data_IF_424221646684
#
_entry.id   IF_424221646684
#
_cell.length_a   1.000
_cell.length_b   1.000
_cell.length_c   1.000
_cell.angle_alpha   90.00
_cell.angle_beta   90.00
_cell.angle_gamma   90.00
#
_symmetry.space_group_name_H-M   'P 1'
#
loop_
_entity.id
_entity.type
_entity.pdbx_description
1 polymer ?
#
# COMPACT_ATOMS: atom_id res chain seq x y z
N UNK A 1 9.13 1.46 -21.67
CA UNK A 1 9.80 2.14 -20.37
C UNK A 1 10.69 1.24 -19.48
N UNK A 2 11.77 2.15 -18.18
CA UNK A 2 12.84 1.63 -17.74
C UNK A 2 12.74 1.63 -16.82
N UNK A 3 13.33 0.91 -15.74
CA UNK A 3 13.18 0.28 -14.31
C UNK A 3 13.66 1.68 -13.76
N UNK A 4 12.98 2.58 -12.89
CA UNK A 4 13.65 3.54 -12.16
C UNK A 4 13.32 3.16 -10.33
N UNK A 5 14.33 3.03 -9.35
CA UNK A 5 14.08 3.18 -8.09
C UNK A 5 15.10 3.74 -7.49
N UNK A 6 14.72 4.56 -6.67
CA UNK A 6 15.38 5.57 -5.23
C UNK A 6 16.19 4.35 -4.67
N UNK A 7 17.16 5.36 -4.08
CA UNK A 7 17.72 4.44 -2.84
C UNK A 7 17.06 4.17 -1.79
N UNK A 8 15.70 4.67 -1.59
CA UNK A 8 14.67 4.79 -0.69
C UNK A 8 13.77 3.94 -0.97
N UNK A 9 13.29 3.76 -2.03
CA UNK A 9 12.58 2.69 -2.72
C UNK A 9 12.95 1.51 -2.60
N UNK A 10 14.34 0.97 -2.32
CA UNK A 10 15.12 -0.22 -2.87
C UNK A 10 15.12 -0.56 -1.76
N UNK A 11 15.88 0.48 -0.48
CA UNK A 11 15.77 0.51 1.24
C UNK A 11 15.02 -0.92 1.64
N UNK A 12 13.88 0.26 1.16
CA UNK A 12 12.11 -0.02 1.96
C UNK A 12 11.84 -1.22 1.76
N UNK A 13 12.11 -2.02 0.45
CA UNK A 13 11.45 -2.90 0.06
C UNK A 13 11.96 -3.93 0.63
N UNK A 14 13.33 -4.11 0.93
CA UNK A 14 14.57 -4.97 1.59
C UNK A 14 14.25 -4.99 2.46
N UNK A 15 13.38 -4.04 3.11
CA UNK A 15 13.87 -4.23 5.22
C UNK A 15 14.77 -3.13 5.91
N UNK A 16 15.59 -2.24 5.38
CA UNK A 16 16.87 -2.14 5.57
C UNK A 16 16.27 -1.16 6.67
N UNK A 17 16.18 -1.01 7.75
CA UNK A 17 15.49 0.12 8.46
C UNK A 17 16.25 0.75 8.71
N UNK A 18 17.95 0.52 9.18
CA UNK A 18 18.85 1.54 9.66
C UNK A 18 19.42 2.57 7.85
N UNK A 19 19.41 1.65 7.15
CA UNK A 19 19.42 2.54 5.91
C UNK A 19 18.30 3.52 5.38
N UNK A 20 17.10 3.03 5.45
CA UNK A 20 15.92 4.30 5.10
C UNK A 20 16.46 5.22 6.50
N UNK A 21 16.93 4.95 7.65
CA UNK A 21 16.79 6.17 8.74
C UNK A 21 18.09 6.92 7.72
N UNK A 22 18.91 6.55 7.09
CA UNK A 22 19.82 7.53 7.23
C UNK A 22 19.82 8.32 5.38
N UNK A 23 18.50 7.91 5.07
CA UNK A 23 18.22 8.12 3.79
C UNK A 23 17.03 9.34 4.26
N UNK A 24 16.72 9.26 4.39
CA UNK A 24 15.31 9.64 5.17
C UNK A 24 15.97 11.32 6.23
N UNK A 25 16.65 11.17 6.99
CA UNK A 25 18.10 12.11 7.54
C UNK A 25 18.55 12.90 6.46
N UNK A 26 18.81 12.06 5.37
CA UNK A 26 19.90 13.26 3.84
C UNK A 26 18.32 13.66 3.35
N UNK A 27 17.35 13.89 3.40
CA UNK A 27 16.10 14.81 2.89
C UNK A 27 15.81 13.56 1.90
N UNK A 28 15.95 12.38 1.31
CA UNK A 28 15.20 11.98 0.45
C UNK A 28 13.78 11.85 0.68
N UNK A 29 12.82 12.16 -0.50
CA UNK A 29 12.05 12.53 -0.88
C UNK A 29 11.04 10.70 -0.24
N UNK A 30 10.38 11.30 1.23
CA UNK A 30 9.45 10.11 1.53
C UNK A 30 8.59 9.55 0.43
N UNK A 31 8.19 10.13 -0.64
CA UNK A 31 6.87 9.86 -1.32
C UNK A 31 7.44 9.70 -2.25
N UNK A 32 8.64 9.90 -2.87
CA UNK A 32 9.06 8.97 -4.62
C UNK A 32 8.81 7.49 -4.86
N UNK A 33 8.53 7.28 -6.16
CA UNK A 33 8.12 6.38 -6.12
C UNK A 33 8.85 5.26 -7.13
N UNK A 34 9.32 3.92 -6.78
CA UNK A 34 9.79 3.32 -7.85
C UNK A 34 8.92 3.01 -8.97
N UNK A 35 9.09 2.88 -10.44
CA UNK A 35 9.00 2.81 -11.77
C UNK A 35 9.51 1.97 -12.48
N UNK A 36 8.70 0.57 -12.98
CA UNK A 36 9.14 -0.39 -13.72
C UNK A 36 7.90 -0.61 -15.27
N UNK A 37 8.25 -1.37 -15.94
CA UNK A 37 6.98 -1.66 -16.77
C UNK A 37 5.92 -1.31 -16.92
N UNK A 38 5.64 -2.30 -15.90
CA UNK A 38 4.07 -3.26 -15.38
C UNK A 38 3.86 -2.17 -13.79
N UNK A 39 4.53 -1.29 -13.38
CA UNK A 39 4.30 -1.44 -11.84
C UNK A 39 5.06 -0.24 -11.17
N UNK A 40 3.85 0.68 -11.08
CA UNK A 40 4.77 2.18 -10.17
C UNK A 40 4.17 2.08 -8.88
N UNK A 41 5.08 1.90 -7.86
CA UNK A 41 4.54 1.96 -6.28
C UNK A 41 5.65 2.98 -5.66
N UNK A 42 5.24 3.43 -3.84
CA UNK A 42 5.85 4.18 -3.61
C UNK A 42 6.74 2.76 -2.23
N UNK A 43 7.58 3.71 -1.38
CA UNK A 43 8.15 3.11 -0.75
C UNK A 43 7.78 2.71 0.43
N UNK A 44 6.58 3.17 0.77
CA UNK A 44 5.65 3.08 1.94
C UNK A 44 4.85 1.37 1.54
N UNK A 45 4.19 1.30 0.45
CA UNK A 45 4.09 0.27 -0.49
C UNK A 45 4.43 -0.65 -0.46
N UNK A 46 5.92 -0.65 -0.74
CA UNK A 46 6.60 -1.98 -1.14
C UNK A 46 7.08 -2.37 0.50
N UNK A 47 7.46 -1.33 1.67
CA UNK A 47 7.75 -2.09 2.99
C UNK A 47 6.46 -2.71 3.72
N UNK A 48 4.98 -2.00 3.50
CA UNK A 48 3.68 -2.70 3.68
C UNK A 48 3.26 -3.85 3.06
N UNK A 49 3.64 -4.33 1.88
CA UNK A 49 3.61 -5.71 1.25
C UNK A 49 4.67 -6.80 1.56
N UNK A 50 5.23 -5.90 1.87
CA UNK A 50 6.30 -7.56 2.68
C UNK A 50 6.83 -7.64 3.79
N UNK A 51 6.12 -6.99 4.48
CA UNK A 51 5.62 -6.91 6.33
C UNK A 51 7.14 -5.81 7.17
N UNK A 52 7.75 -5.55 6.59
CA UNK A 52 8.56 -4.47 6.86
C UNK A 52 8.01 -3.51 7.74
N UNK A 53 7.44 -3.68 8.79
CA UNK A 53 7.06 -2.60 10.22
C UNK A 53 7.94 -1.50 10.76
N UNK A 54 9.37 -1.99 10.79
CA UNK A 54 10.13 -0.73 11.47
C UNK A 54 9.72 0.60 10.73
N UNK A 55 10.49 -0.37 8.39
CA UNK A 55 10.41 0.86 7.91
C UNK A 55 9.19 1.44 7.76
N UNK A 56 8.11 0.78 7.41
CA UNK A 56 6.68 1.76 7.43
C UNK A 56 6.40 2.61 8.41
N UNK A 57 7.06 2.17 9.58
CA UNK A 57 6.67 3.90 10.84
C UNK A 57 8.04 4.83 10.67
N UNK A 58 9.41 4.68 9.71
CA UNK A 58 9.87 5.20 9.85
C UNK A 58 9.20 6.48 8.37
N UNK A 59 8.93 5.40 7.09
CA UNK A 59 8.26 6.13 6.11
C UNK A 59 7.05 7.14 6.76
N UNK A 60 6.42 6.79 7.66
CA UNK A 60 4.99 7.59 8.16
C UNK A 60 5.33 8.65 8.76
N UNK A 61 6.28 8.57 9.76
CA UNK A 61 7.10 9.31 10.18
C UNK A 61 7.72 10.33 9.77
N UNK A 62 8.72 10.55 8.36
CA UNK A 62 8.81 11.34 7.62
C UNK A 62 7.57 11.77 6.35
N UNK A 63 5.87 11.84 6.74
CA UNK A 63 5.40 11.87 6.09
C UNK A 63 5.06 11.55 4.56
N UNK A 64 5.40 10.10 4.85
CA UNK A 64 4.94 9.43 3.12
C UNK A 64 3.69 9.21 3.63
N UNK A 65 2.84 9.59 2.16
CA UNK A 65 1.27 9.40 2.00
C UNK A 65 0.71 7.71 2.56
N UNK A 66 0.30 7.78 3.53
CA UNK A 66 -0.28 6.32 3.65
C UNK A 66 -1.80 6.14 2.71
N UNK A 67 -2.26 7.10 1.85
CA UNK A 67 -3.20 6.25 0.57
C UNK A 67 -2.10 6.47 -0.49
N UNK A 68 -0.88 6.41 -0.54
CA UNK A 68 -0.10 6.44 -2.25
C UNK A 68 -0.78 4.92 -2.97
N UNK A 69 -0.94 5.16 -4.05
CA UNK A 69 -1.80 3.97 -4.45
C UNK A 69 -0.42 3.47 -5.38
N UNK A 70 -0.64 1.79 -5.45
CA UNK A 70 0.14 1.33 -6.09
C UNK A 70 -0.58 1.09 -7.92
N UNK A 71 0.02 1.26 -8.85
CA UNK A 71 -0.64 0.97 -10.17
C UNK A 71 0.19 -0.03 -10.97
N UNK A 72 -0.89 -1.25 -11.20
CA UNK A 72 -0.07 -2.30 -11.42
C UNK A 72 -1.03 -2.66 -12.96
N UNK A 73 0.06 -2.39 -13.88
CA UNK A 73 -0.26 -3.16 -15.47
C UNK A 73 -0.37 -4.50 -15.46
N UNK A 74 -1.01 -4.91 -15.57
CA UNK A 74 -1.29 -6.50 -15.77
C UNK A 74 -1.33 -6.89 -17.61
N UNK A 75 -2.54 -6.60 -18.20
CA UNK A 75 -2.09 -6.50 -19.28
C UNK A 75 -2.29 -4.74 -19.89
N UNK A 76 -2.07 -4.68 -20.93
CA UNK A 76 -2.27 -3.38 -21.87
C UNK A 76 -3.15 -1.92 -21.92
N UNK A 77 -4.20 -2.67 -21.59
CA UNK A 77 -5.58 -2.38 -21.41
C UNK A 77 -6.41 -2.88 -19.49
N UNK A 78 -5.44 -3.07 -18.86
CA UNK A 78 -6.06 -3.56 -17.51
C UNK A 78 -4.98 -3.10 -16.77
N UNK A 79 -5.24 -2.54 -15.76
CA UNK A 79 -4.97 -1.61 -14.62
C UNK A 79 -5.35 -2.35 -13.40
N UNK A 80 -4.82 -2.44 -12.24
CA UNK A 80 -4.93 -2.51 -10.77
C UNK A 80 -4.42 -1.59 -9.79
N UNK A 81 -5.00 -0.96 -8.91
CA UNK A 81 -4.94 -0.13 -7.61
C UNK A 81 -5.08 -0.77 -6.90
N UNK A 82 -4.11 -0.57 -5.75
CA UNK A 82 -3.85 -1.30 -4.43
C UNK A 82 -3.13 0.02 -3.31
N UNK A 83 -3.53 -0.24 -2.43
CA UNK A 83 -3.26 0.69 -1.37
C UNK A 83 -2.10 0.06 -0.27
N UNK A 84 -1.34 0.47 0.83
CA UNK A 84 -0.27 0.24 1.42
C UNK A 84 -1.33 -0.57 2.74
N UNK A 85 -2.41 0.18 2.99
CA UNK A 85 -3.56 -0.51 3.93
C UNK A 85 -4.59 -1.88 3.34
N UNK A 86 -4.84 -2.06 2.42
CA UNK A 86 -4.86 -3.34 1.30
C UNK A 86 -4.12 -4.45 1.32
N UNK A 87 -2.91 -4.43 0.95
CA UNK A 87 -2.21 -5.22 0.61
C UNK A 87 -1.49 -5.97 2.35
N UNK A 88 -1.48 -4.94 3.72
CA UNK A 88 -0.89 -5.49 4.56
C UNK A 88 -2.34 -6.26 5.37
N UNK A 89 -3.37 -5.82 4.76
CA UNK A 89 -4.67 -6.14 5.27
C UNK A 89 -4.93 -7.77 5.10
N UNK A 90 -4.20 -8.21 3.83
CA UNK A 90 -4.55 -9.27 2.95
C UNK A 90 -3.64 -10.07 2.97
N UNK A 91 -2.73 -9.76 4.15
CA UNK A 91 -1.33 -10.32 4.38
C UNK A 91 -1.68 -10.87 5.81
N UNK A 92 -2.51 -9.90 6.78
CA UNK A 92 -2.61 -10.17 8.24
C UNK A 92 -0.91 -9.62 9.26
N UNK A 93 -0.84 -8.34 8.48
CA UNK A 93 0.15 -7.39 9.21
C UNK A 93 -0.53 -6.58 10.31
N UNK A 94 -0.92 -6.91 11.38
CA UNK A 94 -1.78 -6.60 12.14
C UNK A 94 -0.79 -5.16 12.79
N UNK A 95 0.37 -4.75 13.45
CA UNK A 95 0.99 -3.27 13.43
C UNK A 95 0.92 -2.78 12.06
N UNK A 96 1.34 -2.83 10.85
CA UNK A 96 1.31 -2.12 10.04
C UNK A 96 -0.32 -1.94 9.74
N UNK A 97 -1.25 -2.13 9.81
CA UNK A 97 -2.66 -2.46 9.59
C UNK A 97 -2.85 -0.81 10.76
N UNK A 98 -2.47 -1.37 12.04
CA UNK A 98 -2.50 -0.13 13.08
C UNK A 98 -1.91 1.04 12.53
N UNK A 99 -0.74 1.09 12.19
CA UNK A 99 -0.16 2.65 11.62
C UNK A 99 -0.17 2.77 10.48
N UNK A 100 -1.11 2.22 9.82
CA UNK A 100 -1.52 2.59 8.34
C UNK A 100 -2.91 3.26 8.76
N UNK A 101 -3.84 2.80 9.89
CA UNK A 101 -5.15 3.46 9.79
C UNK A 101 -4.63 4.60 10.66
N UNK A 102 -4.07 4.71 11.50
CA UNK A 102 -3.52 6.55 12.18
C UNK A 102 -3.12 7.33 11.44
N UNK A 103 -2.21 6.92 10.40
CA UNK A 103 -1.60 7.66 9.69
C UNK A 103 -2.65 8.51 8.11
N UNK A 104 -3.05 7.24 7.54
CA UNK A 104 -4.54 7.72 6.62
C UNK A 104 -5.51 7.89 6.82
N UNK A 105 -6.68 7.50 8.12
CA UNK A 105 -7.71 8.58 8.37
C UNK A 105 -8.53 7.56 7.77
N UNK A 106 -9.04 6.79 6.62
CA UNK A 106 -9.36 5.90 5.75
C UNK A 106 -8.79 4.58 5.89
N UNK A 107 -9.91 3.84 6.49
CA UNK A 107 -10.10 2.42 6.06
C UNK A 107 -10.84 1.67 5.09
N UNK A 108 -11.83 2.39 4.52
CA UNK A 108 -12.31 2.30 3.59
C UNK A 108 -11.66 2.44 1.73
N UNK A 109 -10.59 2.89 1.52
CA UNK A 109 -10.22 3.00 0.15
C UNK A 109 -10.02 1.67 -0.34
N UNK A 110 -10.38 1.18 -1.43
CA UNK A 110 -10.80 0.26 -2.17
C UNK A 110 -10.02 -0.21 -2.93
N UNK A 111 -9.17 -1.43 -2.97
CA UNK A 111 -8.36 -2.06 -4.46
C UNK A 111 -9.47 -1.54 -5.88
N UNK A 112 -8.86 -1.23 -6.82
CA UNK A 112 -9.45 -0.69 -7.97
C UNK A 112 -8.75 -1.55 -8.99
N UNK A 113 -10.01 -2.10 -10.18
CA UNK A 113 -9.55 -2.98 -11.23
C UNK A 113 -10.15 -2.49 -12.62
N UNK A 114 -9.75 -1.63 -13.40
CA UNK A 114 -10.01 -0.55 -14.60
C UNK A 114 -9.22 -1.35 -15.84
N UNK A 115 -10.27 -1.17 -16.70
CA UNK A 115 -9.83 -1.50 -18.02
C UNK A 115 -10.36 -0.35 -19.30
N UNK A 116 -9.71 0.08 -19.99
CA UNK A 116 -9.18 0.83 -21.30
C UNK A 116 -10.74 0.85 -21.86
N UNK A 117 -11.32 -0.63 -22.29
CA UNK A 117 -12.10 -0.73 -22.99
C UNK A 117 -13.69 -0.09 -22.68
N UNK A 118 -13.92 0.06 -21.31
CA UNK A 118 -15.11 -0.43 -21.22
C UNK A 118 -15.27 1.17 -19.98
N UNK A 119 -15.72 2.12 -20.29
CA UNK A 119 -15.89 3.16 -19.69
C UNK A 119 -17.56 4.04 -18.43
N UNK A 120 -18.21 3.15 -18.87
CA UNK A 120 -19.29 2.94 -18.35
C UNK A 120 -20.16 1.66 -18.04
N UNK A 121 -19.38 0.59 -17.08
CA UNK A 121 -19.68 -0.60 -16.57
C UNK A 121 -19.22 -0.50 -15.26
N UNK A 122 -20.49 -0.79 -14.24
CA UNK A 122 -20.45 -0.54 -12.98
C UNK A 122 -19.90 -1.95 -12.62
N UNK A 123 -19.14 -2.60 -13.34
CA UNK A 123 -18.14 -3.71 -13.22
C UNK A 123 -16.94 -3.54 -12.49
N UNK A 124 -16.68 -2.63 -12.23
CA UNK A 124 -15.47 -2.59 -11.48
C UNK A 124 -15.21 -3.73 -10.14
N UNK A 125 -14.19 -4.37 -10.10
CA UNK A 125 -14.33 -5.27 -8.82
C UNK A 125 -13.37 -4.22 -7.68
N UNK A 126 -14.28 -3.90 -6.71
CA UNK A 126 -13.98 -2.97 -5.81
C UNK A 126 -14.15 -4.28 -4.72
N UNK A 127 -12.64 -4.05 -3.54
CA UNK A 127 -12.40 -5.05 -2.24
C UNK A 127 -11.64 -4.18 -1.59
N UNK A 128 -12.66 -4.14 -0.28
CA UNK A 128 -12.11 -3.07 1.03
C UNK A 128 -11.34 -3.95 1.51
N UNK A 129 -10.13 -3.05 2.33
CA UNK A 129 -9.11 -4.11 3.31
C UNK A 129 -10.05 -4.97 4.27
N UNK A 130 -11.12 -4.22 4.56
CA UNK A 130 -11.99 -5.44 5.38
C UNK A 130 -12.63 -6.99 4.62
N UNK A 131 -12.66 -6.71 3.13
CA UNK A 131 -12.90 -7.84 2.32
C UNK A 131 -11.74 -8.37 2.61
N UNK A 132 -10.56 -8.31 2.29
CA UNK A 132 -8.94 -9.14 2.08
C UNK A 132 -9.32 -9.87 3.61
N UNK A 133 -8.86 -9.53 4.80
CA UNK A 133 -8.55 -9.09 5.99
C UNK A 133 -9.68 -10.60 6.14
N UNK A 134 -11.18 -10.50 5.57
CA UNK A 134 -12.20 -12.02 6.29
C UNK A 134 -11.77 -12.91 5.09
N UNK A 135 -11.99 -12.80 3.86
CA UNK A 135 -11.41 -14.00 3.31
C UNK A 135 -9.77 -14.33 3.71
N UNK A 136 -9.18 -13.64 4.15
CA UNK A 136 -7.96 -14.50 4.66
C UNK A 136 -8.30 -15.00 6.15
N UNK A 137 -9.21 -14.83 6.56
CA UNK A 137 -9.41 -14.99 8.42
C UNK A 137 -8.51 -14.50 9.29
N UNK A 138 -7.87 -12.83 8.89
CA UNK A 138 -7.54 -12.32 9.76
C UNK A 138 -7.86 -11.74 10.64
N UNK A 139 -8.90 -12.20 11.59
CA UNK A 139 -9.70 -11.62 12.83
C UNK A 139 -9.37 -10.60 13.80
N UNK A 140 -7.80 -10.50 13.72
CA UNK A 140 -7.59 -9.56 14.55
C UNK A 140 -7.29 -8.01 13.37
N UNK A 141 -6.61 -8.27 11.89
CA UNK A 141 -6.83 -7.64 11.41
C UNK A 141 -8.47 -6.69 11.19
N UNK A 142 -9.67 -7.76 11.13
CA UNK A 142 -10.74 -7.44 10.68
C UNK A 142 -11.03 -6.31 12.15
N UNK A 143 -10.70 -6.87 13.66
CA UNK A 143 -11.31 -5.46 14.26
C UNK A 143 -10.57 -4.63 13.92
N UNK A 144 -9.42 -4.48 14.19
CA UNK A 144 -9.00 -3.01 13.88
C UNK A 144 -9.63 -2.08 12.97
N UNK A 145 -9.75 -3.07 11.87
CA UNK A 145 -10.52 -2.00 10.39
C UNK A 145 -11.96 -1.66 11.00
N UNK A 146 -13.02 -2.92 11.55
CA UNK A 146 -13.87 -2.39 12.75
C UNK A 146 -14.10 -0.99 13.53
N UNK A 147 -13.11 -1.26 14.35
CA UNK A 147 -12.90 -0.14 15.17
C UNK A 147 -12.64 1.48 14.40
N UNK A 148 -11.93 1.01 12.94
CA UNK A 148 -11.57 2.56 12.15
C UNK A 148 -12.44 2.75 11.85
N UNK A 149 -13.66 1.75 11.61
CA UNK A 149 -15.08 2.08 10.62
C UNK A 149 -15.35 1.98 9.61
N UNK A 150 -14.58 0.78 9.11
CA UNK A 150 -14.70 -0.05 7.98
C UNK A 150 -15.82 -0.35 7.68
N UNK A 151 -16.48 0.06 6.56
CA UNK A 151 -17.97 -0.56 5.62
C UNK A 151 -17.60 -2.10 5.11
N UNK A 152 -19.17 -2.42 6.13
CA UNK A 152 -19.69 -3.91 5.93
C UNK A 152 -20.08 -4.41 5.22
N UNK A 153 -20.88 -3.76 4.13
CA UNK A 153 -21.82 -3.86 3.11
C UNK A 153 -21.33 -3.21 1.54
#
# INVERSE_FOLDING_TARGET
MGRFDTPLYQASRRGHAEVTSLLLEAQANANDEGTNDFVRASSLFEAATHGHTRVVGLLLDARADANAREEQILFPDFVNFSTPLITASARGYVEIVRLLLEAAGDANTPYISQTSYVSDLDSEFSATPLFYAAESGYAEVVRLLVEARADTW
#
